data_IF_732914521617
#
_entry.id   IF_732914521617
#
_cell.length_a   1.000
_cell.length_b   1.000
_cell.length_c   1.000
_cell.angle_alpha   90.00
_cell.angle_beta   90.00
_cell.angle_gamma   90.00
#
_symmetry.space_group_name_H-M   'P 1'
#
loop_
_entity.id
_entity.type
_entity.pdbx_description
1 polymer ?
#
# COMPACT_ATOMS: atom_id res chain seq x y z
N UNK A 1 -13.73 20.89 26.44
CA UNK A 1 -14.71 20.71 25.93
C UNK A 1 -15.09 21.51 24.46
N UNK A 2 -14.73 20.33 23.22
CA UNK A 2 -14.92 21.16 22.29
C UNK A 2 -15.33 19.83 20.88
N UNK A 3 -15.95 18.59 21.86
CA UNK A 3 -16.61 17.64 20.60
C UNK A 3 -17.88 18.19 20.35
N UNK A 4 -18.50 18.32 21.67
CA UNK A 4 -19.64 18.34 22.29
C UNK A 4 -20.64 19.67 21.24
N UNK A 5 -20.11 20.63 21.49
CA UNK A 5 -20.36 22.00 20.41
C UNK A 5 -20.72 21.57 19.14
N UNK A 6 -19.83 21.04 18.05
CA UNK A 6 -19.60 20.26 16.95
C UNK A 6 -20.84 19.26 16.51
N UNK A 7 -21.57 18.63 17.40
CA UNK A 7 -22.00 17.54 17.11
C UNK A 7 -23.42 18.24 16.32
N UNK A 8 -23.58 19.18 15.59
CA UNK A 8 -25.08 19.32 15.11
C UNK A 8 -24.75 20.31 13.75
N UNK A 9 -23.32 19.53 13.20
CA UNK A 9 -22.62 20.61 12.01
C UNK A 9 -22.70 19.04 10.67
N UNK A 10 -23.40 19.28 9.70
CA UNK A 10 -23.21 18.52 8.94
C UNK A 10 -21.83 18.42 7.95
N UNK A 11 -20.56 19.52 8.05
CA UNK A 11 -19.49 19.29 7.99
C UNK A 11 -18.51 20.11 8.84
N UNK A 12 -16.90 19.50 9.51
CA UNK A 12 -16.48 20.20 9.78
C UNK A 12 -15.31 20.27 9.22
N UNK A 13 -14.66 21.09 9.29
CA UNK A 13 -13.40 22.10 8.84
C UNK A 13 -12.32 21.46 9.47
N UNK A 14 -11.04 20.98 9.23
CA UNK A 14 -10.06 20.93 9.85
C UNK A 14 -10.04 19.52 11.00
N UNK A 15 -8.75 19.07 11.63
CA UNK A 15 -8.61 18.35 12.82
C UNK A 15 -9.62 18.80 14.34
N UNK A 16 -9.93 18.11 14.85
CA UNK A 16 -10.51 18.22 16.41
C UNK A 16 -9.48 19.09 17.09
N UNK A 17 -8.35 18.50 17.05
CA UNK A 17 -6.98 19.07 17.81
C UNK A 17 -6.66 20.49 17.41
N UNK A 18 -6.66 20.56 16.15
CA UNK A 18 -6.69 22.12 15.43
C UNK A 18 -7.79 23.33 16.24
N UNK A 19 -8.91 22.64 16.53
CA UNK A 19 -10.34 23.48 16.74
C UNK A 19 -9.79 23.46 18.39
N UNK A 20 -9.02 22.95 18.80
CA UNK A 20 -8.98 22.84 20.55
C UNK A 20 -8.36 23.49 21.31
N UNK A 21 -8.31 24.32 22.54
CA UNK A 21 -6.76 24.80 23.10
C UNK A 21 -5.68 23.91 23.35
N UNK A 22 -5.34 22.99 23.21
CA UNK A 22 -4.39 22.09 22.62
C UNK A 22 -3.31 22.19 21.46
N UNK A 23 -4.51 23.05 20.37
CA UNK A 23 -3.09 23.31 19.19
C UNK A 23 -1.94 23.66 19.39
N UNK A 24 -1.66 24.71 20.35
CA UNK A 24 -0.24 25.75 20.39
C UNK A 24 0.76 24.31 20.87
N UNK A 25 0.29 23.05 21.74
CA UNK A 25 1.36 22.39 22.62
C UNK A 25 1.35 21.39 21.51
N UNK A 26 0.01 20.73 21.14
CA UNK A 26 0.68 19.60 19.73
C UNK A 26 1.66 20.57 18.53
N UNK A 27 1.41 21.50 18.29
CA UNK A 27 2.38 22.29 17.06
C UNK A 27 3.36 22.10 17.68
N UNK A 28 3.57 22.68 19.04
CA UNK A 28 5.17 22.48 19.66
C UNK A 28 5.94 21.46 19.63
N UNK A 29 5.19 20.55 19.76
CA UNK A 29 5.34 18.80 19.84
C UNK A 29 5.64 17.78 18.42
N UNK A 30 4.69 18.50 17.45
CA UNK A 30 5.20 17.99 16.18
C UNK A 30 6.29 18.79 15.74
N UNK A 31 6.48 20.23 16.05
CA UNK A 31 8.24 21.32 15.94
C UNK A 31 9.18 20.55 16.89
N UNK A 32 9.12 20.02 17.52
CA UNK A 32 10.33 19.19 18.35
C UNK A 32 10.54 18.03 17.93
N UNK A 33 9.38 17.21 17.20
CA UNK A 33 9.67 15.77 16.63
C UNK A 33 10.08 16.14 15.25
N UNK A 34 9.74 17.09 14.45
CA UNK A 34 10.86 17.59 13.46
C UNK A 34 12.31 17.77 13.67
N UNK A 35 12.41 18.50 14.78
CA UNK A 35 13.71 19.43 14.63
C UNK A 35 14.68 17.90 15.29
N UNK A 36 14.10 17.37 15.90
CA UNK A 36 14.87 16.53 16.41
C UNK A 36 15.29 14.45 16.56
N UNK A 37 13.86 14.69 15.95
CA UNK A 37 13.45 13.24 15.74
C UNK A 37 13.35 12.47 14.21
N UNK A 38 12.71 13.21 13.71
CA UNK A 38 12.67 13.15 11.89
C UNK A 38 14.19 13.48 11.26
N UNK A 39 14.83 14.08 11.65
CA UNK A 39 15.83 14.64 10.58
C UNK A 39 17.02 13.63 11.13
N UNK A 40 16.82 12.33 11.81
CA UNK A 40 17.90 11.67 12.20
C UNK A 40 18.82 10.70 11.13
N UNK A 41 19.49 10.57 10.79
CA UNK A 41 20.09 10.12 9.35
C UNK A 41 19.90 8.37 9.55
N UNK A 42 19.74 7.57 10.34
CA UNK A 42 18.80 6.49 10.85
C UNK A 42 17.30 6.34 10.32
N UNK A 43 16.46 7.53 10.93
CA UNK A 43 15.14 7.52 10.30
C UNK A 43 15.13 7.48 9.17
N UNK A 44 16.11 8.74 8.14
CA UNK A 44 16.05 9.15 6.79
C UNK A 44 16.43 7.86 5.99
N UNK A 45 17.26 6.97 6.61
CA UNK A 45 17.84 5.91 5.55
C UNK A 45 16.79 4.73 5.38
N UNK A 46 15.93 4.51 6.88
CA UNK A 46 14.94 3.94 6.40
C UNK A 46 13.81 4.29 5.39
N UNK A 47 13.28 5.53 5.90
CA UNK A 47 12.81 5.86 4.63
C UNK A 47 13.03 6.02 3.39
N UNK A 48 14.21 6.02 3.14
CA UNK A 48 15.19 6.06 1.44
C UNK A 48 15.01 4.67 0.79
N UNK A 49 15.02 3.54 2.22
CA UNK A 49 14.93 2.21 2.16
C UNK A 49 13.69 1.80 1.51
N UNK A 50 12.58 1.88 2.36
CA UNK A 50 10.94 1.95 2.44
C UNK A 50 10.90 2.11 1.07
N UNK A 51 10.86 3.62 0.93
CA UNK A 51 10.78 4.09 -0.52
C UNK A 51 10.67 3.31 -1.79
N UNK A 52 12.56 2.76 -1.60
CA UNK A 52 13.06 1.90 -2.77
C UNK A 52 12.20 0.34 -2.61
N UNK A 53 11.90 -0.17 -1.83
CA UNK A 53 11.57 -1.18 -1.89
C UNK A 53 10.05 -1.32 -2.31
N UNK A 54 9.30 -0.33 -1.98
CA UNK A 54 8.03 -0.22 -2.53
C UNK A 54 7.84 -0.52 -4.21
N UNK A 55 8.81 0.77 -4.78
CA UNK A 55 8.80 1.18 -6.05
C UNK A 55 9.76 0.36 -6.79
N UNK A 56 10.65 -0.75 -6.20
CA UNK A 56 11.10 -1.97 -6.80
C UNK A 56 9.83 -2.98 -7.31
N UNK A 57 9.30 -3.01 -6.07
CA UNK A 57 8.08 -4.11 -5.48
C UNK A 57 6.86 -3.37 -6.79
N UNK A 58 7.00 -2.68 -7.13
CA UNK A 58 5.54 -2.15 -7.73
C UNK A 58 6.08 -1.91 -9.73
N UNK A 59 7.43 -1.71 -9.66
CA UNK A 59 7.75 -1.69 -11.20
C UNK A 59 8.29 -3.45 -11.31
N UNK A 60 8.07 -4.04 -10.60
CA UNK A 60 7.85 -5.65 -10.43
C UNK A 60 6.66 -6.53 -11.38
N UNK A 61 5.61 -5.77 -10.12
CA UNK A 61 4.16 -6.49 -10.22
C UNK A 61 3.14 -5.98 -11.22
N UNK A 62 3.41 -4.76 -11.11
CA UNK A 62 2.42 -3.87 -12.47
C UNK A 62 2.62 -4.22 -13.77
N UNK A 63 3.71 -4.30 -14.39
CA UNK A 63 3.53 -4.41 -15.61
C UNK A 63 3.42 -6.34 -15.70
N UNK A 64 3.58 -6.76 -14.63
CA UNK A 64 3.60 -8.32 -14.70
C UNK A 64 2.10 -8.77 -14.70
N UNK A 65 1.29 -8.02 -13.96
CA UNK A 65 -0.47 -7.73 -14.10
C UNK A 65 -1.06 -7.60 -14.87
N UNK A 66 -0.51 -6.68 -15.74
CA UNK A 66 -1.57 -6.11 -16.87
C UNK A 66 -0.83 -7.09 -18.02
N UNK A 67 0.31 -7.35 -18.04
CA UNK A 67 1.13 -8.37 -19.18
C UNK A 67 0.19 -9.66 -19.46
N UNK A 68 -0.17 -10.22 -18.01
CA UNK A 68 -0.60 -11.88 -17.83
C UNK A 68 -1.91 -12.15 -18.61
N UNK A 69 -1.85 -13.16 -19.89
CA UNK A 69 -2.85 -12.94 -20.51
C UNK A 69 -3.56 -14.89 -19.61
N UNK A 70 -2.26 -15.39 -19.53
CA UNK A 70 -3.07 -17.02 -18.68
C UNK A 70 -2.61 -16.84 -17.42
N UNK A 71 -3.32 -16.70 -16.33
CA UNK A 71 -3.11 -16.57 -15.29
C UNK A 71 -2.97 -17.94 -14.36
N UNK A 72 -3.11 -19.19 -14.86
CA UNK A 72 -2.51 -20.62 -14.57
C UNK A 72 -1.32 -21.37 -14.90
N UNK A 73 -0.74 -20.49 -15.85
CA UNK A 73 0.90 -21.33 -15.99
C UNK A 73 1.96 -21.13 -14.87
N UNK A 74 2.88 -21.31 -14.73
CA UNK A 74 3.96 -21.07 -14.05
C UNK A 74 5.63 -20.99 -15.08
N UNK A 75 5.33 -20.66 -16.74
CA UNK A 75 5.91 -20.62 -17.01
C UNK A 75 6.88 -19.57 -17.44
N UNK A 76 6.09 -18.54 -17.38
CA UNK A 76 6.99 -16.88 -17.32
C UNK A 76 7.05 -16.04 -16.21
N UNK A 77 8.01 -14.96 -15.95
CA UNK A 77 8.06 -14.39 -15.11
C UNK A 77 7.34 -13.96 -14.29
N UNK A 78 6.23 -13.36 -14.98
CA UNK A 78 5.18 -12.88 -15.07
C UNK A 78 3.61 -13.46 -14.05
N UNK A 79 3.52 -14.76 -14.61
CA UNK A 79 2.88 -16.13 -13.93
C UNK A 79 3.17 -16.44 -12.75
N UNK A 80 4.59 -16.45 -12.65
CA UNK A 80 5.15 -17.13 -11.37
C UNK A 80 4.91 -15.49 -10.30
N UNK A 81 5.17 -14.33 -10.91
CA UNK A 81 4.82 -13.21 -9.93
C UNK A 81 3.57 -12.96 -9.38
N UNK A 82 2.60 -13.38 -10.78
CA UNK A 82 0.75 -13.01 -9.93
C UNK A 82 0.77 -14.26 -9.26
N UNK A 83 1.12 -15.16 -9.12
CA UNK A 83 1.47 -16.74 -8.21
C UNK A 83 2.09 -16.59 -7.02
N UNK A 84 2.38 -15.25 -6.78
CA UNK A 84 2.56 -15.11 -5.44
C UNK A 84 1.73 -13.72 -4.71
N UNK A 85 0.87 -13.32 -5.71
CA UNK A 85 0.05 -12.60 -4.75
C UNK A 85 -1.43 -13.59 -4.31
N UNK A 86 -1.72 -13.63 -2.98
CA UNK A 86 -2.60 -14.19 -2.23
C UNK A 86 -3.66 -14.45 -3.23
N UNK A 87 -4.39 -15.71 -3.48
CA UNK A 87 -5.65 -15.93 -3.84
C UNK A 87 -6.78 -14.98 -3.21
N UNK A 88 -6.65 -14.44 -2.24
CA UNK A 88 -7.61 -13.77 -1.72
C UNK A 88 -8.36 -12.40 -2.26
N UNK A 89 -6.43 -11.71 -2.86
CA UNK A 89 -6.59 -10.82 -3.13
C UNK A 89 -7.04 -10.68 -4.68
N UNK A 90 -6.95 -11.81 -5.51
CA UNK A 90 -7.09 -12.12 -6.93
C UNK A 90 -8.83 -12.03 -7.09
N UNK A 91 -9.08 -12.84 -6.34
CA UNK A 91 -10.60 -13.00 -5.91
C UNK A 91 -11.51 -11.59 -5.77
N UNK A 92 -11.16 -11.07 -4.83
CA UNK A 92 -11.46 -9.65 -4.90
C UNK A 92 -11.59 -8.84 -6.18
N UNK A 93 -9.76 -8.98 -6.93
CA UNK A 93 -10.10 -7.87 -8.00
C UNK A 93 -10.72 -8.49 -9.24
N UNK A 94 -11.15 -9.53 -9.07
CA UNK A 94 -11.83 -10.32 -10.00
C UNK A 94 -13.44 -10.40 -9.69
N UNK A 95 -13.58 -9.91 -8.81
CA UNK A 95 -15.29 -10.00 -8.11
C UNK A 95 -15.70 -8.77 -9.34
N UNK A 96 -16.78 -9.26 -10.00
CA UNK A 96 -18.07 -7.83 -10.52
C UNK A 96 -18.94 -8.06 -9.83
N UNK A 97 -18.98 -6.59 -8.95
CA UNK A 97 -20.68 -6.54 -8.43
C UNK A 97 -21.56 -6.25 -8.91
N UNK A 98 -21.81 -6.41 -10.36
CA UNK A 98 -23.28 -6.43 -11.08
C UNK A 98 -23.66 -7.98 -11.61
N UNK A 99 -22.67 -8.79 -11.45
CA UNK A 99 -22.85 -10.00 -11.90
C UNK A 99 -22.57 -10.91 -10.15
N UNK A 100 -22.47 -10.38 -9.14
CA UNK A 100 -22.10 -11.10 -8.02
C UNK A 100 -21.08 -12.70 -8.22
N UNK A 101 -19.77 -12.29 -8.80
CA UNK A 101 -19.72 -13.25 -9.26
C UNK A 101 -18.30 -13.07 -9.56
N UNK A 102 -16.98 -13.98 -9.67
CA UNK A 102 -15.94 -13.69 -10.18
C UNK A 102 -15.61 -14.07 -11.87
N UNK A 103 -15.34 -12.97 -12.48
CA UNK A 103 -14.80 -13.21 -14.17
C UNK A 103 -13.86 -13.79 -14.21
N UNK A 104 -13.27 -13.88 -15.33
CA UNK A 104 -11.79 -14.55 -15.48
C UNK A 104 -10.82 -13.25 -15.57
N UNK A 105 -9.84 -13.67 -15.23
CA UNK A 105 -8.56 -12.62 -14.72
C UNK A 105 -8.63 -11.42 -16.13
N UNK A 106 -8.47 -12.34 -16.94
CA UNK A 106 -8.18 -11.98 -18.76
C UNK A 106 -9.21 -10.74 -19.15
N UNK A 107 -10.37 -10.72 -18.89
CA UNK A 107 -11.30 -9.97 -18.62
C UNK A 107 -11.47 -8.71 -17.67
N UNK A 108 -10.58 -8.71 -16.60
CA UNK A 108 -10.59 -7.87 -15.80
C UNK A 108 -10.45 -6.11 -16.03
N UNK A 109 -10.89 -5.38 -15.50
CA UNK A 109 -10.77 -3.93 -15.98
C UNK A 109 -9.29 -3.79 -15.65
N UNK A 110 -8.40 -3.03 -16.69
CA UNK A 110 -7.60 -2.12 -15.93
C UNK A 110 -7.35 -1.60 -14.87
N UNK A 111 -7.99 -0.89 -14.06
CA UNK A 111 -8.93 -0.59 -12.95
C UNK A 111 -8.33 -1.51 -11.73
N UNK A 112 -8.87 -2.64 -11.92
CA UNK A 112 -9.23 -3.85 -10.66
C UNK A 112 -7.61 -4.36 -11.10
N UNK A 113 -7.20 -4.35 -12.11
CA UNK A 113 -5.70 -4.99 -12.13
C UNK A 113 -4.43 -4.10 -11.35
N UNK A 114 -4.49 -2.75 -11.27
CA UNK A 114 -3.86 -1.92 -10.41
C UNK A 114 -4.15 -2.31 -9.33
N UNK A 115 -5.52 -2.02 -9.21
CA UNK A 115 -5.70 -2.55 -7.77
C UNK A 115 -5.56 -3.08 -7.27
N UNK A 116 -5.04 -4.33 -7.50
CA UNK A 116 -5.12 -5.75 -7.20
C UNK A 116 -3.59 -5.56 -6.73
N UNK A 117 -2.64 -4.97 -7.12
CA UNK A 117 -1.02 -4.86 -7.04
C UNK A 117 -1.02 -4.03 -5.77
N UNK A 118 -1.81 -2.46 -5.73
CA UNK A 118 -2.32 -1.50 -4.99
C UNK A 118 -1.95 -2.65 -3.21
N UNK A 119 -3.25 -2.45 -3.56
CA UNK A 119 -4.09 -4.20 -2.26
C UNK A 119 -3.06 -5.07 -1.66
N UNK A 120 -2.09 -6.07 -2.63
CA UNK A 120 -1.32 -6.50 -2.51
C UNK A 120 -0.04 -5.71 -1.36
N UNK A 121 0.37 -4.50 -2.28
CA UNK A 121 1.80 -4.16 -1.53
C UNK A 121 1.02 -3.77 -0.33
N UNK A 122 0.12 -2.55 -0.22
CA UNK A 122 -0.04 -2.16 0.66
C UNK A 122 -0.45 -2.89 1.78
N UNK A 123 -1.27 -4.10 1.61
CA UNK A 123 -1.36 -5.49 2.76
C UNK A 123 0.03 -5.93 3.55
N UNK A 124 1.14 -5.56 2.86
CA UNK A 124 2.30 -6.28 3.33
C UNK A 124 2.56 -5.19 4.56
N UNK A 125 3.56 -6.13 5.82
CA UNK A 125 4.24 -5.38 6.65
C UNK A 125 5.58 -5.27 5.96
N UNK A 126 6.64 -4.25 6.79
CA UNK A 126 7.71 -3.97 6.72
C UNK A 126 8.55 -5.20 6.58
N UNK A 127 8.57 -5.76 7.15
CA UNK A 127 9.34 -7.32 7.26
C UNK A 127 9.11 -7.88 6.20
N UNK A 128 8.27 -8.08 5.61
CA UNK A 128 7.71 -8.73 4.49
C UNK A 128 7.96 -8.51 3.50
N UNK A 129 7.67 -6.96 3.43
CA UNK A 129 8.46 -6.52 1.82
C UNK A 129 9.43 -6.31 1.86
N UNK A 130 10.16 -6.14 2.48
CA UNK A 130 11.66 -6.13 2.79
C UNK A 130 12.61 -7.11 2.07
N UNK A 131 12.00 -8.28 3.19
CA UNK A 131 12.09 -10.10 2.86
C UNK A 131 11.69 -10.24 1.07
N UNK A 132 10.45 -9.75 1.05
CA UNK A 132 10.12 -10.78 -0.41
C UNK A 132 10.70 -9.66 -1.87
N UNK A 133 11.33 -8.32 -1.03
CA UNK A 133 12.06 -7.84 -2.71
C UNK A 133 13.50 -7.79 -2.15
N UNK A 134 14.10 -8.58 -0.91
CA UNK A 134 15.63 -9.11 -0.76
C UNK A 134 15.37 -10.71 -1.52
N UNK A 135 13.94 -11.02 -1.76
CA UNK A 135 14.09 -12.46 -2.39
C UNK A 135 14.27 -12.11 -3.93
N UNK A 136 13.49 -11.48 -4.68
CA UNK A 136 13.45 -10.92 -5.83
C UNK A 136 14.26 -10.58 -6.22
N UNK A 137 15.26 -9.56 -5.79
CA UNK A 137 16.53 -9.12 -6.11
C UNK A 137 17.46 -10.09 -5.93
N UNK A 138 17.26 -11.59 -5.69
CA UNK A 138 18.49 -12.34 -5.28
C UNK A 138 19.60 -11.70 -4.54
N UNK A 139 19.76 -10.91 -3.32
CA UNK A 139 20.32 -10.16 -2.27
C UNK A 139 20.41 -11.58 -0.90
N UNK A 140 19.31 -12.09 -0.88
CA UNK A 140 18.88 -12.99 -0.15
C UNK A 140 18.41 -14.78 -0.52
N UNK A 141 19.37 -15.04 -0.95
CA UNK A 141 19.56 -16.45 -1.47
C UNK A 141 18.92 -17.74 -0.01
N UNK A 142 18.34 -18.47 -0.15
CA UNK A 142 17.55 -19.60 0.98
C UNK A 142 19.03 -20.43 1.18
#
# INVERSE_FOLDING_TARGET
MDFCFHYRITSFEGSLLEKSKAKDIVDSCKSIAKKYIFCNSEILSLELIGDRVISDLLDLFVPAVISIKDCTGFRSKEQKLYQMISENFRYVAAFDKKKEEAVKFSETPLYNKLQLVTDFISGMTDTYAVTLHQKLMGTKMP
#
